data_IF_847653723335
#
_entry.id   IF_847653723335
#
_cell.length_a   1.000
_cell.length_b   1.000
_cell.length_c   1.000
_cell.angle_alpha   90.00
_cell.angle_beta   90.00
_cell.angle_gamma   90.00
#
_symmetry.space_group_name_H-M   'P 1'
#
loop_
_entity.id
_entity.type
_entity.pdbx_description
1 polymer ?
#
# COMPACT_ATOMS: atom_id res chain seq x y z
N UNK A 1 13.95 -10.54 16.61
CA UNK A 1 13.99 -10.08 14.85
C UNK A 1 12.49 -10.42 14.29
N UNK A 2 12.09 -11.35 13.96
CA UNK A 2 10.34 -11.42 13.41
C UNK A 2 9.53 -10.36 13.77
N UNK A 3 9.30 -10.48 15.22
CA UNK A 3 8.37 -9.80 16.43
C UNK A 3 8.83 -8.53 16.10
N UNK A 4 9.59 -7.60 16.09
CA UNK A 4 10.70 -6.53 16.50
C UNK A 4 10.00 -5.89 14.53
N UNK A 5 10.29 -6.58 14.02
CA UNK A 5 9.59 -6.21 12.51
C UNK A 5 8.17 -6.19 12.19
N UNK A 6 7.31 -6.98 12.69
CA UNK A 6 5.95 -6.61 13.09
C UNK A 6 5.68 -5.47 13.69
N UNK A 7 6.45 -5.32 14.81
CA UNK A 7 6.22 -3.90 15.70
C UNK A 7 6.31 -2.89 15.40
N UNK A 8 7.64 -2.70 14.59
CA UNK A 8 7.67 -1.87 13.57
C UNK A 8 6.34 -1.52 12.43
N UNK A 9 6.30 -2.65 11.86
CA UNK A 9 5.09 -2.39 10.96
C UNK A 9 3.73 -1.77 11.29
N UNK A 10 3.29 -2.00 12.58
CA UNK A 10 2.15 -1.41 13.40
C UNK A 10 2.51 -0.09 13.41
N UNK A 11 3.77 0.41 14.26
CA UNK A 11 4.03 1.75 14.40
C UNK A 11 4.05 2.63 13.01
N UNK A 12 4.16 2.30 11.63
CA UNK A 12 3.98 3.10 10.45
C UNK A 12 2.53 2.86 10.02
N UNK A 13 1.75 2.22 10.41
CA UNK A 13 0.55 2.39 10.34
C UNK A 13 -0.15 3.10 11.03
N UNK A 14 -0.20 3.09 12.45
CA UNK A 14 -0.18 4.08 13.25
C UNK A 14 0.16 5.86 12.69
N UNK A 15 1.18 6.35 11.98
CA UNK A 15 1.64 7.05 11.36
C UNK A 15 1.08 7.49 10.33
N UNK A 16 1.02 6.64 9.03
CA UNK A 16 0.15 6.66 8.23
C UNK A 16 -1.25 7.29 8.61
N UNK A 17 -1.57 6.77 9.58
CA UNK A 17 -3.29 7.01 9.82
C UNK A 17 -3.36 8.58 10.58
N UNK A 18 -1.83 8.82 11.41
CA UNK A 18 -2.03 10.50 11.50
C UNK A 18 -2.20 10.96 10.45
N UNK A 19 -1.19 10.77 8.91
CA UNK A 19 -1.10 11.45 8.15
C UNK A 19 -2.63 11.94 7.32
N UNK A 20 -3.31 10.61 7.48
CA UNK A 20 -4.93 10.73 7.12
C UNK A 20 -5.92 11.46 7.87
N UNK A 21 -5.38 12.09 9.18
CA UNK A 21 -6.65 12.81 9.71
C UNK A 21 -6.11 14.37 9.49
N UNK A 22 -7.57 15.37 9.53
CA UNK A 22 -8.37 16.47 9.10
C UNK A 22 -7.96 17.10 10.28
N UNK A 23 -8.13 18.58 9.90
CA UNK A 23 -7.87 19.52 11.06
C UNK A 23 -8.68 20.62 10.90
N UNK A 24 -9.06 21.52 11.89
CA UNK A 24 -9.36 23.04 11.39
C UNK A 24 -8.78 23.77 9.88
N UNK A 25 -6.84 23.22 10.06
CA UNK A 25 -6.26 24.03 9.47
C UNK A 25 -5.90 23.32 8.11
N UNK A 26 -6.04 21.82 8.28
CA UNK A 26 -5.82 20.69 7.03
C UNK A 26 -6.66 20.19 6.91
N UNK A 27 -7.77 20.61 5.47
CA UNK A 27 -8.61 20.19 4.70
C UNK A 27 -8.41 18.83 4.18
N UNK A 28 -7.19 18.89 3.48
CA UNK A 28 -6.81 17.73 2.58
C UNK A 28 -5.89 16.62 3.32
N UNK A 29 -6.28 15.48 3.59
CA UNK A 29 -5.24 14.36 4.21
C UNK A 29 -4.11 14.52 3.39
N UNK A 30 -3.00 14.23 3.91
CA UNK A 30 -1.70 14.00 3.50
C UNK A 30 -1.74 12.50 3.03
N UNK A 31 -2.13 12.73 1.92
CA UNK A 31 -1.87 10.64 0.99
C UNK A 31 -0.27 10.64 0.69
N UNK A 32 0.68 11.64 0.31
CA UNK A 32 1.84 11.27 0.17
C UNK A 32 2.34 10.42 1.10
N UNK A 33 2.35 11.31 2.46
CA UNK A 33 3.35 10.55 3.49
C UNK A 33 2.71 9.45 4.19
N UNK A 34 1.29 9.07 4.50
CA UNK A 34 0.43 8.13 4.38
C UNK A 34 0.66 7.01 3.49
N UNK A 35 0.85 6.71 2.40
CA UNK A 35 1.03 5.94 0.97
C UNK A 35 2.85 5.27 1.75
N UNK A 36 3.68 6.40 1.39
CA UNK A 36 4.88 6.28 1.83
C UNK A 36 4.93 5.15 3.38
N UNK A 37 4.35 5.44 4.30
CA UNK A 37 4.21 5.07 5.70
C UNK A 37 3.38 3.37 5.41
N UNK A 38 2.71 3.35 4.84
CA UNK A 38 1.93 1.87 4.30
C UNK A 38 3.06 1.36 3.56
N UNK A 39 3.80 1.62 2.51
CA UNK A 39 4.41 1.34 1.27
C UNK A 39 5.50 0.33 2.93
N UNK A 40 6.17 1.21 3.84
CA UNK A 40 6.80 1.12 4.74
C UNK A 40 6.71 -0.09 5.60
N UNK A 41 5.31 -0.40 6.43
CA UNK A 41 4.65 -1.08 7.09
C UNK A 41 4.47 -2.36 5.84
N UNK A 42 4.15 -2.55 5.21
CA UNK A 42 4.07 -3.98 4.30
C UNK A 42 5.48 -4.46 4.02
N UNK A 43 6.79 -3.55 3.85
CA UNK A 43 8.17 -4.01 3.76
C UNK A 43 8.05 -5.22 5.29
N UNK A 44 7.65 -4.33 6.22
CA UNK A 44 8.34 -4.49 7.81
C UNK A 44 7.39 -5.89 8.19
N UNK A 45 5.79 -6.45 7.89
CA UNK A 45 5.31 -7.24 7.91
C UNK A 45 5.49 -8.39 7.01
N UNK A 46 6.23 -8.11 5.87
CA UNK A 46 6.66 -8.93 4.53
C UNK A 46 7.86 -9.88 5.39
N UNK A 47 8.86 -8.82 6.46
CA UNK A 47 10.10 -9.26 6.63
C UNK A 47 9.24 -10.29 8.16
N UNK A 48 8.61 -9.75 8.97
CA UNK A 48 8.03 -10.75 9.69
C UNK A 48 7.11 -11.51 9.51
N UNK A 49 6.88 -12.20 8.02
CA UNK A 49 6.18 -13.06 7.13
C UNK A 49 4.66 -12.82 7.76
N UNK A 50 4.38 -11.72 7.87
CA UNK A 50 3.16 -11.43 8.34
C UNK A 50 2.41 -10.76 7.04
N UNK A 51 2.42 -12.13 5.79
CA UNK A 51 1.84 -11.69 4.50
C UNK A 51 0.77 -11.09 4.26
N UNK A 52 -0.52 -11.58 4.86
CA UNK A 52 -2.13 -11.13 5.12
C UNK A 52 -1.54 -9.46 5.61
N UNK A 53 -0.94 -9.01 6.66
CA UNK A 53 -0.84 -7.72 6.94
C UNK A 53 -0.09 -6.66 6.15
N UNK A 54 0.89 -7.25 5.38
CA UNK A 54 2.10 -6.74 4.29
C UNK A 54 1.19 -6.46 3.05
N UNK A 55 0.39 -7.50 2.40
CA UNK A 55 -1.46 -7.25 1.60
C UNK A 55 -1.91 -6.29 1.72
N UNK A 56 -2.51 -5.84 2.76
CA UNK A 56 -3.55 -5.14 3.26
C UNK A 56 -2.93 -3.81 3.18
N UNK A 57 -1.38 -3.39 3.88
CA UNK A 57 -0.67 -2.52 4.04
C UNK A 57 -0.75 -1.93 1.94
N UNK A 58 -0.01 -3.05 1.51
CA UNK A 58 -0.12 -2.69 0.20
C UNK A 58 -1.32 -1.83 -0.64
N UNK A 59 -2.37 -2.92 -0.63
CA UNK A 59 -3.53 -2.31 -0.63
C UNK A 59 -4.11 -0.45 -0.44
N UNK A 60 -3.62 -0.26 1.13
CA UNK A 60 -4.23 1.08 1.27
C UNK A 60 -2.99 1.73 1.07
N UNK A 61 -1.94 1.46 0.67
CA UNK A 61 -0.81 2.16 0.07
C UNK A 61 -0.77 2.61 -1.11
N UNK A 62 -1.40 1.74 -2.34
CA UNK A 62 -2.14 1.99 -3.64
C UNK A 62 -2.79 2.77 -3.51
N UNK A 63 -4.20 3.17 -2.67
CA UNK A 63 -5.11 3.98 -2.97
C UNK A 63 -5.05 4.83 -2.79
N UNK A 64 -3.88 5.05 -1.25
CA UNK A 64 -3.28 6.86 -1.03
C UNK A 64 -2.73 7.51 -2.31
N UNK A 65 -1.45 6.40 -2.56
CA UNK A 65 -1.18 6.93 -4.21
C UNK A 65 -1.81 7.46 -5.12
N UNK A 66 -3.13 6.52 -5.13
CA UNK A 66 -3.82 6.97 -6.04
C UNK A 66 -4.47 8.01 -5.91
N UNK A 67 -4.88 8.51 -4.85
CA UNK A 67 -5.44 9.78 -4.19
C UNK A 67 -4.47 11.21 -4.55
N UNK A 68 -3.24 10.61 -4.20
CA UNK A 68 -2.29 11.60 -4.43
C UNK A 68 -1.85 11.45 -6.18
N UNK A 69 -2.69 10.92 -7.28
CA UNK A 69 -2.10 11.07 -8.40
C UNK A 69 -0.60 10.34 -9.32
N UNK A 70 -0.32 9.53 -8.24
CA UNK A 70 1.03 8.84 -8.32
C UNK A 70 0.58 7.68 -8.55
N UNK A 71 0.14 7.47 -9.93
CA UNK A 71 -0.75 5.83 -10.52
C UNK A 71 0.49 4.89 -10.91
N UNK A 72 1.83 5.17 -11.16
CA UNK A 72 3.07 3.97 -10.85
C UNK A 72 3.20 3.40 -9.70
N UNK A 73 3.31 4.05 -8.73
CA UNK A 73 3.24 3.56 -7.45
C UNK A 73 2.31 2.82 -6.82
N UNK A 74 0.88 3.52 -7.19
CA UNK A 74 -0.31 2.57 -7.08
C UNK A 74 -0.03 1.52 -7.75
N UNK A 75 0.41 1.09 -9.21
CA UNK A 75 0.44 -0.26 -9.63
C UNK A 75 1.63 -1.19 -9.56
N UNK A 76 3.07 -0.83 -8.95
CA UNK A 76 4.04 -1.04 -8.05
C UNK A 76 2.89 -1.37 -7.15
N UNK A 77 2.21 -1.31 -5.84
CA UNK A 77 1.94 -2.01 -5.06
C UNK A 77 0.78 -2.65 -4.99
N UNK A 78 -0.08 -2.71 -6.44
CA UNK A 78 -0.86 -3.90 -6.41
C UNK A 78 -0.08 -4.91 -7.23
N UNK A 79 1.03 -4.67 -7.83
CA UNK A 79 1.87 -5.82 -8.16
C UNK A 79 2.76 -6.71 -7.05
N UNK A 80 3.15 -6.11 -5.74
CA UNK A 80 3.71 -6.61 -4.97
C UNK A 80 2.55 -7.41 -3.91
N UNK A 81 1.03 -6.79 -3.73
CA UNK A 81 0.05 -7.35 -3.17
C UNK A 81 -0.46 -8.93 -3.74
N UNK A 82 -0.26 -8.78 -5.18
CA UNK A 82 0.00 -9.92 -5.72
C UNK A 82 0.96 -11.29 -5.62
N UNK A 83 1.91 -10.83 -5.58
CA UNK A 83 3.00 -11.50 -5.09
C UNK A 83 2.76 -11.78 -3.57
N UNK A 84 2.15 -11.19 -2.36
CA UNK A 84 2.05 -11.93 -1.02
C UNK A 84 0.54 -12.53 -1.12
N UNK A 85 -0.12 -12.18 -1.98
CA UNK A 85 -1.44 -13.53 -2.44
C UNK A 85 -0.66 -14.31 -2.57
N UNK A 86 0.11 -15.14 -3.49
CA UNK A 86 1.08 -16.79 -3.78
C UNK A 86 1.96 -16.82 -2.20
N UNK A 87 2.34 -15.65 -1.39
CA UNK A 87 2.80 -16.35 -0.41
C UNK A 87 1.74 -16.70 0.90
N UNK A 88 0.60 -16.26 0.51
CA UNK A 88 -0.36 -16.40 1.50
C UNK A 88 -1.18 -17.76 1.31
N UNK A 89 -1.12 -18.05 -0.21
CA UNK A 89 -1.86 -19.13 -0.83
C UNK A 89 -3.30 -19.00 -1.37
N UNK A 90 -3.32 -17.96 -0.98
CA UNK A 90 -4.99 -17.22 -2.01
C UNK A 90 -4.87 -16.09 -3.08
N UNK A 91 -4.84 -17.20 -4.14
CA UNK A 91 -4.93 -16.74 -5.55
C UNK A 91 -6.07 -15.88 -6.08
N UNK A 92 -7.15 -15.57 -4.65
CA UNK A 92 -8.88 -15.39 -5.57
C UNK A 92 -9.09 -14.27 -6.29
N UNK A 93 -8.29 -13.00 -6.02
CA UNK A 93 -7.81 -12.09 -5.98
C UNK A 93 -6.90 -11.42 -7.00
N UNK A 94 -6.07 -12.42 -7.25
CA UNK A 94 -4.98 -12.20 -8.02
C UNK A 94 -5.60 -11.41 -9.60
N UNK A 95 -6.15 -12.26 -9.93
CA UNK A 95 -6.83 -11.28 -11.30
C UNK A 95 -7.12 -9.88 -11.08
N UNK A 96 -8.13 -9.45 -10.13
CA UNK A 96 -8.50 -8.67 -9.88
C UNK A 96 -7.53 -7.25 -9.64
N UNK A 97 -6.83 -7.34 -9.17
CA UNK A 97 -5.37 -7.04 -8.11
C UNK A 97 -4.47 -6.57 -9.70
N UNK A 98 -4.30 -7.68 -10.45
CA UNK A 98 -3.33 -7.63 -12.19
C UNK A 98 -4.27 -6.79 -12.91
N UNK A 99 -5.67 -6.46 -13.05
CA UNK A 99 -6.28 -5.58 -13.76
C UNK A 99 -6.43 -3.99 -13.53
N UNK A 100 -6.14 -3.84 -11.74
CA UNK A 100 -6.05 -2.43 -11.67
C UNK A 100 -4.91 -2.32 -11.83
N UNK A 101 -3.68 -3.36 -11.63
CA UNK A 101 -2.42 -2.41 -11.76
C UNK A 101 -2.17 -2.13 -13.33
N UNK A 102 -2.56 -2.98 -13.99
CA UNK A 102 -2.37 -2.30 -15.78
C UNK A 102 -3.68 -0.94 -15.69
N UNK A 103 -4.87 -1.22 -15.32
CA UNK A 103 -5.00 0.05 -15.74
C UNK A 103 -4.41 1.22 -15.50
N UNK A 104 -3.70 1.15 -13.60
CA UNK A 104 -3.08 2.19 -13.25
C UNK A 104 -1.60 2.60 -14.05
N UNK A 105 -1.21 1.75 -15.19
CA UNK A 105 0.03 1.93 -15.33
C UNK A 105 -0.25 2.27 -16.91
N UNK A 106 -1.82 2.31 -17.61
CA UNK A 106 -1.94 2.49 -18.96
C UNK A 106 -2.42 3.77 -18.62
N UNK A 107 -3.27 4.51 -17.52
CA UNK A 107 -3.69 5.72 -17.31
C UNK A 107 -2.06 6.44 -17.06
N UNK A 108 -1.28 6.22 -15.89
CA UNK A 108 -0.04 6.62 -16.46
C UNK A 108 0.74 7.12 -18.14
N UNK A 109 0.54 5.56 -18.72
CA UNK A 109 1.56 6.13 -20.04
C UNK A 109 0.76 6.93 -20.82
N UNK A 110 -0.45 6.91 -20.82
CA UNK A 110 -1.55 8.14 -21.70
C UNK A 110 -1.78 9.51 -20.95
N UNK A 111 -0.90 9.56 -19.98
CA UNK A 111 -1.21 11.48 -19.50
C UNK A 111 -0.31 11.86 -20.08
N UNK A 112 0.36 11.73 -21.47
CA UNK A 112 1.31 12.55 -22.21
C UNK A 112 0.92 14.01 -23.22
#
# INVERSE_FOLDING_TARGET
MSKDKIQEGRECMDKAAKYLKTSLLKWVPDYDSAADEYSKAATCFRVGKSYKESKECLMKASENYLQNGSLFHAAKCMDQAIIMSKEIGDTSEVFKLAMKASHYYQQHGSSG
#
